data_IF_266163668589
#
_entry.id   IF_266163668589
#
_cell.length_a   1.000
_cell.length_b   1.000
_cell.length_c   1.000
_cell.angle_alpha   90.00
_cell.angle_beta   90.00
_cell.angle_gamma   90.00
#
_symmetry.space_group_name_H-M   'P 1'
#
loop_
_entity.id
_entity.type
_entity.pdbx_description
1 polymer ?
#
# COMPACT_ATOMS: atom_id res chain seq x y z
N UNK A 1 33.38 40.83 -7.13
CA UNK A 1 32.22 40.21 -6.24
C UNK A 1 31.29 39.24 -6.75
N UNK A 2 32.23 37.86 -6.83
CA UNK A 2 31.20 36.66 -7.72
C UNK A 2 31.22 35.94 -6.37
N UNK A 3 31.33 35.97 -5.39
CA UNK A 3 31.49 35.05 -4.31
C UNK A 3 29.85 35.04 -3.57
N UNK A 4 28.71 35.67 -4.02
CA UNK A 4 27.40 35.82 -3.71
C UNK A 4 26.53 34.87 -4.31
N UNK A 5 26.91 34.31 -5.40
CA UNK A 5 25.79 33.56 -6.09
C UNK A 5 26.42 31.66 -6.32
N UNK A 6 26.48 31.62 -5.22
CA UNK A 6 26.09 30.10 -4.88
C UNK A 6 26.43 29.09 -5.95
N UNK A 7 27.25 29.49 -6.56
CA UNK A 7 27.38 28.23 -7.72
C UNK A 7 28.30 27.65 -7.57
N UNK A 8 28.10 26.27 -6.75
CA UNK A 8 28.84 25.49 -6.73
C UNK A 8 29.82 24.61 -8.32
N UNK A 9 31.25 24.63 -7.48
CA UNK A 9 32.13 24.30 -8.52
C UNK A 9 32.05 23.24 -9.14
N UNK A 10 32.34 22.12 -10.04
CA UNK A 10 32.12 21.46 -10.98
C UNK A 10 32.86 20.15 -10.04
N UNK A 11 33.89 20.46 -9.21
CA UNK A 11 34.37 19.36 -7.71
C UNK A 11 33.32 18.83 -6.47
N UNK A 12 32.31 20.35 -6.11
CA UNK A 12 31.96 20.43 -5.51
C UNK A 12 30.35 19.77 -5.89
N UNK A 13 29.77 19.94 -7.34
CA UNK A 13 28.71 19.26 -7.64
C UNK A 13 28.87 17.65 -7.98
N UNK A 14 30.32 17.35 -8.43
CA UNK A 14 30.46 15.67 -8.43
C UNK A 14 30.39 14.86 -7.06
N UNK A 15 30.71 15.95 -6.19
CA UNK A 15 31.23 15.24 -4.48
C UNK A 15 29.64 15.03 -4.07
N UNK A 16 28.50 16.30 -4.58
CA UNK A 16 27.24 16.36 -3.75
C UNK A 16 26.60 15.15 -4.45
N UNK A 17 26.87 14.56 -5.23
CA UNK A 17 26.04 14.37 -6.38
C UNK A 17 26.83 12.18 -6.17
N UNK A 18 27.70 12.19 -6.13
CA UNK A 18 28.47 11.46 -5.13
C UNK A 18 27.82 10.69 -3.22
N UNK A 19 27.62 11.84 -2.75
CA UNK A 19 27.29 11.69 -1.49
C UNK A 19 25.60 11.55 -1.80
N UNK A 20 24.74 12.07 -2.95
CA UNK A 20 23.21 11.94 -2.70
C UNK A 20 22.91 10.50 -3.60
N UNK A 21 23.96 9.78 -4.76
CA UNK A 21 23.67 8.71 -5.58
C UNK A 21 22.78 7.60 -4.23
N UNK A 22 23.63 6.88 -3.35
CA UNK A 22 23.42 6.03 -2.42
C UNK A 22 22.21 6.31 -1.85
N UNK A 23 21.50 7.53 -1.59
CA UNK A 23 20.13 7.67 -1.42
C UNK A 23 19.36 7.84 -2.45
N UNK A 24 19.34 8.20 -3.43
CA UNK A 24 18.52 8.05 -4.68
C UNK A 24 18.49 6.36 -4.88
N UNK A 25 19.48 5.51 -5.02
CA UNK A 25 19.74 3.88 -5.09
C UNK A 25 18.73 3.76 -4.13
N UNK A 26 18.85 4.00 -2.71
CA UNK A 26 17.94 3.75 -1.78
C UNK A 26 16.38 3.91 -1.60
N UNK A 27 16.24 5.34 -2.23
CA UNK A 27 14.86 5.44 -2.56
C UNK A 27 14.47 4.42 -3.64
N UNK A 28 15.06 4.09 -4.85
CA UNK A 28 14.43 3.04 -5.82
C UNK A 28 14.39 1.72 -5.30
N UNK A 29 15.04 1.54 -4.23
CA UNK A 29 14.52 -0.16 -3.44
C UNK A 29 13.14 0.15 -2.82
N UNK A 30 12.89 1.05 -2.39
CA UNK A 30 12.09 1.17 -1.42
C UNK A 30 10.38 1.69 -2.36
N UNK A 31 10.50 1.80 -3.74
CA UNK A 31 9.51 2.08 -4.32
C UNK A 31 9.26 0.58 -5.88
N UNK A 32 9.88 -0.19 -5.60
CA UNK A 32 9.54 -1.40 -6.08
C UNK A 32 8.19 -1.95 -5.91
N UNK A 33 7.46 -2.28 -6.93
CA UNK A 33 6.42 -2.87 -6.73
C UNK A 33 6.57 -4.32 -6.51
N UNK A 34 5.29 -4.97 -6.21
CA UNK A 34 5.06 -6.47 -5.95
C UNK A 34 4.56 -7.03 -7.76
N UNK A 35 5.09 -8.19 -8.39
CA UNK A 35 4.50 -8.33 -9.40
C UNK A 35 3.31 -9.07 -8.92
N UNK A 36 2.73 -8.82 -10.07
CA UNK A 36 0.89 -8.98 -10.33
C UNK A 36 1.30 -10.84 -9.90
N UNK A 37 1.76 -11.73 -10.48
CA UNK A 37 1.71 -13.14 -9.70
C UNK A 37 1.91 -13.51 -8.72
N UNK A 38 3.14 -12.86 -8.30
CA UNK A 38 3.47 -12.86 -7.03
C UNK A 38 1.64 -12.31 -6.00
N UNK A 39 1.53 -11.22 -6.07
CA UNK A 39 0.53 -10.98 -5.35
C UNK A 39 -0.81 -11.52 -5.38
N UNK A 40 -1.06 -12.29 -7.13
CA UNK A 40 -2.10 -13.67 -6.52
C UNK A 40 -2.13 -14.80 -6.02
N UNK A 41 -0.64 -15.19 -5.82
CA UNK A 41 0.36 -15.98 -4.87
C UNK A 41 -0.03 -16.02 -3.51
N UNK A 42 0.32 -14.17 -2.58
CA UNK A 42 -0.04 -14.15 -1.77
C UNK A 42 -1.78 -14.01 -1.53
N UNK A 43 -2.03 -13.48 -2.25
CA UNK A 43 -3.79 -13.51 -1.66
C UNK A 43 -4.44 -15.17 -1.17
N UNK A 44 -4.03 -16.09 -2.93
CA UNK A 44 -4.63 -17.55 -2.74
C UNK A 44 -3.61 -18.26 -1.17
N UNK A 45 -2.37 -17.65 -0.91
CA UNK A 45 -2.05 -18.19 0.48
C UNK A 45 -2.90 -17.76 1.45
N UNK A 46 -3.02 -16.58 1.86
CA UNK A 46 -4.12 -16.02 2.56
C UNK A 46 -5.67 -16.27 2.62
N UNK A 47 -6.15 -16.86 2.02
CA UNK A 47 -7.76 -17.44 1.52
C UNK A 47 -8.05 -18.39 2.87
N UNK A 48 -7.32 -18.97 3.87
CA UNK A 48 -7.90 -19.40 4.65
C UNK A 48 -7.70 -18.88 6.36
N UNK A 49 -7.27 -17.56 5.85
CA UNK A 49 -7.10 -16.32 7.38
C UNK A 49 -8.14 -14.95 6.78
N UNK A 50 -8.55 -15.11 7.38
CA UNK A 50 -9.89 -13.72 6.67
C UNK A 50 -9.02 -12.65 7.26
N UNK A 51 -8.30 -12.55 8.41
CA UNK A 51 -7.23 -11.29 8.93
C UNK A 51 -6.46 -10.75 7.85
N UNK A 52 -5.18 -12.01 7.41
CA UNK A 52 -4.03 -11.54 6.65
C UNK A 52 -4.81 -11.18 5.48
N UNK A 53 -5.77 -11.89 5.13
CA UNK A 53 -6.62 -11.56 3.75
C UNK A 53 -6.93 -9.55 3.62
N UNK A 54 -8.03 -10.16 4.57
CA UNK A 54 -8.55 -8.49 4.81
C UNK A 54 -6.87 -7.25 4.61
N UNK A 55 -6.05 -7.25 5.47
CA UNK A 55 -5.01 -6.54 5.85
C UNK A 55 -4.79 -6.66 4.00
N UNK A 56 -4.28 -7.96 3.31
CA UNK A 56 -3.86 -7.45 2.04
C UNK A 56 -4.00 -6.58 1.00
N UNK A 57 -5.82 -6.98 1.42
CA UNK A 57 -7.06 -6.19 0.54
C UNK A 57 -6.99 -4.45 1.28
N UNK A 58 -6.57 -4.25 2.32
CA UNK A 58 -6.51 -3.01 2.62
C UNK A 58 -5.21 -2.16 2.15
N UNK A 59 -4.00 -3.11 2.39
CA UNK A 59 -2.79 -2.59 1.36
C UNK A 59 -2.69 -2.92 0.28
N UNK A 60 -3.11 -3.13 -0.54
CA UNK A 60 -3.34 -3.24 -2.27
C UNK A 60 -4.17 -2.45 -3.01
N UNK A 61 -5.32 -2.78 -2.58
CA UNK A 61 -7.11 -1.99 -2.69
C UNK A 61 -6.87 -0.57 -2.46
N UNK A 62 -7.12 -0.44 -0.93
CA UNK A 62 -7.05 1.10 -0.26
C UNK A 62 -5.81 1.79 -0.35
N UNK A 63 -4.57 1.05 -0.32
CA UNK A 63 -3.38 1.96 -0.42
C UNK A 63 -3.32 2.30 1.20
N UNK A 64 -3.96 1.56 2.13
CA UNK A 64 -3.29 2.34 3.13
C UNK A 64 -2.18 1.98 3.78
N UNK A 65 -1.61 2.14 4.55
CA UNK A 65 -0.37 2.00 5.60
C UNK A 65 0.09 0.84 6.51
N UNK A 66 0.30 0.29 6.88
CA UNK A 66 0.76 -0.72 7.55
C UNK A 66 0.42 0.08 9.15
N UNK A 67 0.81 1.39 9.42
CA UNK A 67 0.36 2.05 10.53
C UNK A 67 -1.05 2.47 10.64
N UNK A 68 -2.06 2.86 9.54
CA UNK A 68 -2.69 2.76 9.29
C UNK A 68 -4.03 1.82 9.71
N UNK A 69 -3.33 0.83 9.39
CA UNK A 69 -4.28 -0.86 9.08
C UNK A 69 -4.26 -0.80 11.12
N UNK A 70 -3.09 -1.02 11.60
CA UNK A 70 -2.96 -1.29 13.13
C UNK A 70 -3.54 -0.63 14.28
N UNK A 71 -4.24 0.92 13.72
CA UNK A 71 -4.87 1.49 14.42
C UNK A 71 -6.14 1.50 13.82
N UNK A 72 -6.73 0.83 12.82
CA UNK A 72 -7.69 1.04 12.42
C UNK A 72 -8.90 0.36 13.32
N UNK A 73 -9.96 0.82 13.35
CA UNK A 73 -11.54 1.05 14.16
C UNK A 73 -12.28 0.79 13.15
N UNK A 74 -13.58 -0.18 13.45
CA UNK A 74 -15.31 -0.29 12.49
C UNK A 74 -15.52 1.19 12.77
N UNK A 75 -15.67 2.32 13.18
CA UNK A 75 -16.25 3.80 13.11
C UNK A 75 -14.93 4.45 11.95
N UNK A 76 -13.84 3.76 11.82
CA UNK A 76 -13.30 4.50 10.64
C UNK A 76 -14.27 4.83 9.18
N UNK A 77 -14.30 3.35 9.03
CA UNK A 77 -15.69 2.98 7.67
C UNK A 77 -16.60 3.68 7.35
N UNK A 78 -16.79 4.84 6.37
CA UNK A 78 -18.01 5.81 6.13
C UNK A 78 -18.69 5.05 5.01
N UNK A 79 -20.04 4.62 4.79
CA UNK A 79 -20.67 4.72 3.46
C UNK A 79 -21.14 5.81 3.12
N UNK A 80 -20.94 6.30 1.53
CA UNK A 80 -21.54 7.59 1.31
C UNK A 80 -22.45 7.25 0.12
N UNK A 81 -23.02 8.11 -0.49
CA UNK A 81 -23.99 7.89 -1.65
C UNK A 81 -23.32 7.41 -3.28
N UNK A 82 -21.90 7.90 -3.34
CA UNK A 82 -20.75 7.72 -4.11
C UNK A 82 -19.27 6.59 -3.71
N UNK A 83 -20.02 5.99 -2.68
CA UNK A 83 -19.31 4.84 -2.26
C UNK A 83 -18.40 4.50 -0.76
N UNK A 84 -17.89 3.74 -0.85
CA UNK A 84 -17.05 3.61 0.63
C UNK A 84 -15.43 4.02 0.86
N UNK A 85 -15.56 4.79 1.92
CA UNK A 85 -14.34 5.33 2.41
C UNK A 85 -13.95 5.22 4.07
N UNK A 86 -12.77 4.87 3.98
CA UNK A 86 -11.67 4.65 5.49
C UNK A 86 -11.37 6.39 5.43
N UNK A 87 -11.41 6.17 7.01
CA UNK A 87 -11.08 7.67 7.59
C UNK A 87 -9.83 7.46 8.79
N UNK A 88 -8.84 6.78 8.31
CA UNK A 88 -7.12 6.27 9.30
C UNK A 88 -6.92 7.67 10.29
N UNK A 89 -6.78 7.39 11.31
CA UNK A 89 -5.87 8.23 12.26
C UNK A 89 -5.15 9.06 11.73
N UNK A 90 -4.76 10.33 11.76
CA UNK A 90 -3.77 11.28 11.52
C UNK A 90 -3.90 11.39 9.99
N UNK A 91 -4.62 11.16 8.95
CA UNK A 91 -4.55 11.40 7.51
C UNK A 91 -5.57 12.59 7.28
N UNK A 92 -5.25 13.29 6.45
CA UNK A 92 -6.12 14.32 6.23
C UNK A 92 -7.16 13.99 5.32
N UNK A 93 -7.18 13.45 4.55
CA UNK A 93 -8.17 12.62 3.25
C UNK A 93 -8.41 11.35 3.83
N UNK A 94 -9.80 11.24 3.15
CA UNK A 94 -10.02 9.61 3.58
C UNK A 94 -9.95 9.04 2.30
N UNK A 95 -9.33 7.68 2.32
CA UNK A 95 -9.29 6.58 1.32
C UNK A 95 -10.39 5.90 0.89
N UNK A 96 -10.43 5.92 -0.78
CA UNK A 96 -11.75 5.22 -1.39
C UNK A 96 -11.47 3.76 -1.22
N UNK A 97 -12.49 3.05 -1.01
CA UNK A 97 -12.19 1.35 -0.89
C UNK A 97 -13.25 1.06 -2.07
N UNK A 98 -12.43 0.38 -2.96
CA UNK A 98 -13.37 -0.35 -4.17
C UNK A 98 -13.80 -1.63 -3.75
N UNK A 99 -15.57 -0.99 -4.67
CA UNK A 99 -17.00 -2.59 -3.85
C UNK A 99 -16.21 -3.73 -3.69
N UNK A 100 -15.47 -3.81 -4.23
CA UNK A 100 -15.13 -5.46 -4.34
C UNK A 100 -13.91 -6.11 -2.92
N UNK A 101 -12.94 -4.82 -2.68
CA UNK A 101 -12.65 -4.67 -1.25
C UNK A 101 -13.44 -4.46 -0.09
N UNK A 102 -14.34 -3.65 -0.51
CA UNK A 102 -15.33 -3.38 0.44
C UNK A 102 -16.05 -4.66 0.87
N UNK A 103 -16.82 -5.46 0.27
CA UNK A 103 -17.19 -6.67 0.24
C UNK A 103 -16.31 -7.99 1.41
N UNK A 104 -15.09 -7.46 1.17
CA UNK A 104 -14.50 -8.40 2.21
C UNK A 104 -14.22 -7.68 3.41
N UNK A 105 -13.78 -6.32 3.39
CA UNK A 105 -13.80 -5.18 5.20
C UNK A 105 -15.08 -5.52 5.37
N UNK A 106 -15.97 -5.13 5.04
CA UNK A 106 -17.44 -5.96 5.48
C UNK A 106 -18.09 -7.20 6.07
N UNK A 107 -17.56 -8.21 5.17
CA UNK A 107 -17.91 -9.51 5.75
C UNK A 107 -16.69 -9.49 7.19
N UNK A 108 -15.52 -8.97 6.78
CA UNK A 108 -14.49 -9.57 8.37
C UNK A 108 -14.89 -8.43 9.12
N UNK A 109 -15.68 -7.13 9.37
CA UNK A 109 -16.33 -6.49 10.14
C UNK A 109 -17.66 -7.38 10.79
N UNK A 110 -18.29 -7.76 10.26
CA UNK A 110 -19.63 -8.30 10.73
C UNK A 110 -19.33 -10.03 11.46
N UNK A 111 -18.22 -10.69 10.98
CA UNK A 111 -17.36 -12.00 11.87
C UNK A 111 -17.10 -11.58 12.69
N UNK A 112 -16.06 -10.59 13.14
CA UNK A 112 -15.59 -10.42 14.50
C UNK A 112 -16.76 -9.12 15.22
N UNK A 113 -17.64 -8.62 14.77
CA UNK A 113 -18.45 -8.27 15.72
C UNK A 113 -17.93 -6.94 16.32
N UNK A 114 -16.76 -6.29 16.33
CA UNK A 114 -16.43 -5.50 16.55
C UNK A 114 -17.16 -4.22 16.88
N UNK A 115 -17.10 -3.39 18.48
CA UNK A 115 -17.28 -2.06 18.27
C UNK A 115 -16.79 -0.57 17.22
N UNK A 116 -17.40 0.27 17.25
CA UNK A 116 -16.74 1.48 16.47
C UNK A 116 -15.44 1.94 17.07
N UNK A 117 -15.29 2.11 17.98
CA UNK A 117 -13.93 2.53 19.14
C UNK A 117 -12.99 1.10 18.88
N UNK A 118 -13.55 -0.06 18.97
CA UNK A 118 -12.51 -0.93 19.20
C UNK A 118 -11.38 -1.07 17.64
N UNK A 119 -10.48 -1.61 18.17
CA UNK A 119 -9.37 -1.55 17.15
C UNK A 119 -9.84 -2.89 16.58
N UNK A 120 -9.96 -2.70 15.18
CA UNK A 120 -10.56 -3.67 13.98
C UNK A 120 -9.19 -5.24 14.27
N UNK A 121 -8.06 -5.28 14.36
CA UNK A 121 -7.36 -6.05 14.23
C UNK A 121 -6.92 -6.12 15.42
N UNK A 122 -7.09 -8.27 16.20
CA UNK A 122 -6.38 -8.12 17.60
C UNK A 122 -5.42 -9.81 16.85
N UNK A 123 -4.42 -9.61 17.58
CA UNK A 123 -3.62 -10.94 17.98
C UNK A 123 -4.81 -11.87 18.75
N UNK A 124 -4.17 -12.93 18.59
CA UNK A 124 -4.65 -14.52 19.04
C UNK A 124 -4.57 -14.24 21.07
N UNK A 125 -4.27 -13.37 21.39
CA UNK A 125 -3.85 -12.97 22.73
C UNK A 125 -5.12 -11.61 23.03
N UNK A 126 -6.11 -11.70 22.06
CA UNK A 126 -6.69 -10.14 21.84
C UNK A 126 -6.21 -8.84 22.17
N UNK A 127 -5.10 -8.90 21.89
CA UNK A 127 -3.99 -7.76 22.04
C UNK A 127 -4.26 -7.19 20.65
N UNK A 128 -4.47 -5.92 20.39
CA UNK A 128 -3.92 -5.18 18.87
C UNK A 128 -2.85 -5.63 18.16
N UNK A 129 -2.89 -5.39 16.98
CA UNK A 129 -2.16 -6.01 16.15
C UNK A 129 -0.53 -4.77 16.32
N UNK A 130 0.32 -4.87 15.95
CA UNK A 130 1.63 -3.83 16.15
C UNK A 130 2.31 -3.87 14.27
N UNK A 131 3.28 -3.40 14.03
CA UNK A 131 3.77 -3.11 13.14
C UNK A 131 4.79 -4.61 12.57
N UNK A 132 5.53 -5.39 13.28
CA UNK A 132 6.16 -6.22 13.51
C UNK A 132 5.00 -7.45 13.24
N UNK A 133 4.14 -7.55 13.99
CA UNK A 133 2.65 -9.01 13.37
C UNK A 133 2.79 -8.52 11.69
N UNK A 134 3.01 -7.75 11.79
CA UNK A 134 1.96 -7.40 10.17
C UNK A 134 2.85 -8.26 9.50
N UNK A 135 4.75 -7.65 9.65
CA UNK A 135 5.44 -7.74 9.06
C UNK A 135 5.60 -9.64 9.12
N UNK A 136 5.84 -10.21 9.95
CA UNK A 136 5.99 -11.71 10.11
C UNK A 136 4.70 -11.99 9.59
N UNK A 137 3.37 -11.75 9.45
CA UNK A 137 2.76 -12.30 8.74
C UNK A 137 2.66 -12.19 6.97
N UNK A 138 3.23 -11.42 7.04
CA UNK A 138 3.70 -11.13 5.18
C UNK A 138 4.50 -12.21 4.80
N UNK A 139 6.12 -12.20 5.66
CA UNK A 139 6.65 -12.97 5.86
C UNK A 139 6.38 -14.70 5.28
N UNK A 140 5.52 -14.76 6.70
CA UNK A 140 4.67 -16.41 6.43
C UNK A 140 4.01 -16.76 5.58
N UNK A 141 3.27 -15.62 4.78
CA UNK A 141 2.32 -15.62 3.45
C UNK A 141 3.21 -15.97 2.11
N UNK A 142 4.47 -15.00 2.28
CA UNK A 142 5.41 -15.44 1.10
C UNK A 142 6.17 -16.87 1.17
N UNK A 143 6.08 -17.06 2.28
CA UNK A 143 6.57 -18.43 2.67
C UNK A 143 5.80 -19.53 1.82
N UNK A 144 4.48 -19.63 2.37
CA UNK A 144 3.65 -19.98 2.27
C UNK A 144 3.17 -19.86 0.78
N UNK A 145 3.50 -19.11 -0.02
CA UNK A 145 3.32 -18.74 -1.28
C UNK A 145 4.37 -19.05 -2.32
N UNK A 146 5.32 -19.18 -1.95
CA UNK A 146 6.97 -19.22 -2.88
C UNK A 146 7.08 -18.23 -3.46
N UNK A 147 6.69 -17.50 -2.79
CA UNK A 147 7.11 -16.03 -3.25
C UNK A 147 8.38 -15.47 -2.47
N UNK A 148 8.74 -14.20 -3.07
CA UNK A 148 9.89 -13.63 -2.44
C UNK A 148 9.08 -12.74 -1.11
N UNK A 149 9.77 -12.50 0.38
CA UNK A 149 9.44 -12.16 1.03
C UNK A 149 9.00 -10.15 0.88
N UNK A 150 7.57 -9.55 0.71
CA UNK A 150 7.62 -8.41 0.56
C UNK A 150 7.00 -7.75 1.58
N UNK A 151 7.78 -6.32 1.73
CA UNK A 151 6.94 -5.62 2.70
C UNK A 151 5.50 -4.95 2.61
N UNK A 152 4.80 -4.72 3.45
CA UNK A 152 3.25 -3.32 3.51
C UNK A 152 3.73 -2.30 2.50
N UNK A 153 4.69 -1.94 2.41
CA UNK A 153 5.26 -0.42 2.12
C UNK A 153 5.18 -0.86 0.30
N UNK A 154 5.74 -2.17 -0.22
CA UNK A 154 5.89 -2.54 -1.47
C UNK A 154 4.77 -3.03 -2.33
N UNK A 155 4.06 -3.86 -1.17
CA UNK A 155 2.43 -4.19 -1.33
C UNK A 155 1.59 -2.87 -1.89
N UNK A 156 1.73 -1.91 -0.93
CA UNK A 156 0.78 -0.53 -1.28
C UNK A 156 1.54 -0.04 -1.94
N UNK A 157 2.96 0.32 -2.41
CA UNK A 157 3.35 0.66 -3.62
C UNK A 157 2.56 0.14 -4.85
N UNK A 158 2.38 -1.39 -4.69
CA UNK A 158 1.42 -1.79 -6.22
C UNK A 158 0.07 -1.24 -6.22
N UNK A 159 -0.43 -0.51 -5.43
CA UNK A 159 -1.81 0.19 -5.45
C UNK A 159 -1.20 1.44 -6.03
N UNK A 160 -0.40 2.43 -5.42
CA UNK A 160 -0.26 3.58 -6.56
C UNK A 160 0.31 3.52 -7.87
N UNK A 161 0.97 2.53 -8.31
CA UNK A 161 1.66 2.49 -9.44
C UNK A 161 0.32 2.00 -10.14
N UNK A 162 -0.44 1.08 -9.90
CA UNK A 162 -1.87 0.81 -10.67
C UNK A 162 -2.93 1.83 -11.17
N UNK A 163 -2.69 2.75 -10.11
CA UNK A 163 -3.78 3.84 -10.12
C UNK A 163 -3.49 4.87 -11.33
N UNK A 164 -1.76 4.70 -11.86
CA UNK A 164 -0.91 5.54 -12.72
C UNK A 164 -1.47 5.18 -13.66
N UNK A 165 -1.72 3.41 -14.15
CA UNK A 165 -2.05 3.19 -15.29
C UNK A 165 -3.50 2.73 -15.51
N UNK A 166 -4.22 3.27 -14.26
CA UNK A 166 -6.03 3.82 -15.00
C UNK A 166 -5.83 4.79 -15.29
N UNK A 167 -4.72 6.10 -15.48
CA UNK A 167 -4.61 7.27 -15.77
C UNK A 167 -5.07 8.13 -15.02
N UNK A 168 -5.14 7.63 -13.21
CA UNK A 168 -5.39 9.07 -12.48
C UNK A 168 -3.97 10.10 -12.26
N UNK A 169 -4.34 10.93 -11.92
CA UNK A 169 -3.27 12.15 -11.85
C UNK A 169 -2.81 11.51 -10.55
N UNK A 170 -1.28 12.74 -10.61
CA UNK A 170 -0.63 12.92 -9.38
C UNK A 170 -1.09 13.16 -7.93
N UNK A 171 -2.21 14.32 -8.35
CA UNK A 171 -2.95 14.84 -7.32
C UNK A 171 -4.38 13.63 -6.81
N UNK A 172 -5.04 12.87 -7.36
CA UNK A 172 -6.22 11.87 -7.33
C UNK A 172 -4.85 10.37 -6.42
N UNK A 173 -3.66 10.17 -7.09
CA UNK A 173 -2.78 9.00 -6.49
C UNK A 173 -2.49 9.70 -5.15
N UNK A 174 -1.68 11.01 -4.60
CA UNK A 174 -1.27 11.08 -3.85
C UNK A 174 -2.60 11.35 -2.28
N UNK A 175 -3.82 11.73 -2.82
CA UNK A 175 -5.05 11.95 -2.38
C UNK A 175 -5.48 10.50 -1.58
N UNK A 176 -5.60 8.91 -2.26
CA UNK A 176 -5.94 7.72 -2.23
C UNK A 176 -4.58 7.42 -1.50
N UNK A 177 -3.41 7.97 -1.80
CA UNK A 177 -2.08 7.18 -0.79
C UNK A 177 -2.17 7.98 0.60
N UNK A 178 -2.82 8.85 1.05
CA UNK A 178 -2.34 9.89 1.61
C UNK A 178 -0.81 10.48 1.93
N UNK A 179 -0.25 10.82 0.81
CA UNK A 179 1.25 10.90 0.74
C UNK A 179 1.26 12.45 -0.27
N UNK A 180 2.50 13.07 0.03
CA UNK A 180 2.69 14.34 -0.92
C UNK A 180 2.85 14.39 -2.09
N UNK A 181 2.22 15.53 -2.95
CA UNK A 181 2.66 15.04 -4.78
C UNK A 181 3.94 14.91 -5.11
N UNK A 182 4.94 15.24 -3.94
CA UNK A 182 6.29 15.21 -4.42
C UNK A 182 6.67 13.11 -4.15
N UNK A 183 6.45 12.77 -3.25
CA UNK A 183 6.31 11.51 -2.89
C UNK A 183 5.95 10.70 -3.95
N UNK A 184 5.12 11.44 -4.67
CA UNK A 184 3.75 10.84 -5.75
C UNK A 184 4.92 10.49 -6.70
N UNK A 185 5.60 11.61 -7.02
CA UNK A 185 6.72 11.15 -8.56
C UNK A 185 7.35 10.40 -8.59
N UNK A 186 7.56 9.47 -7.85
CA UNK A 186 8.20 7.76 -7.75
C UNK A 186 7.29 6.76 -7.81
N UNK A 187 5.47 7.08 -7.98
CA UNK A 187 4.62 6.16 -8.68
C UNK A 187 4.68 6.10 -10.35
N UNK A 188 4.54 7.58 -10.50
CA UNK A 188 4.76 8.28 -11.81
C UNK A 188 5.77 7.73 -12.61
N UNK A 189 6.79 7.16 -12.30
CA UNK A 189 8.28 6.75 -12.64
C UNK A 189 7.88 5.42 -12.89
N UNK A 190 7.61 4.73 -12.48
CA UNK A 190 7.52 2.90 -12.13
C UNK A 190 6.12 3.03 -13.42
N UNK A 191 5.02 3.99 -13.56
CA UNK A 191 4.17 3.07 -14.24
C UNK A 191 4.41 3.34 -15.33
N UNK A 192 5.60 3.94 -16.08
CA UNK A 192 6.15 4.17 -17.32
C UNK A 192 6.65 3.05 -17.84
N UNK A 193 7.56 2.26 -16.58
CA UNK A 193 7.87 1.72 -17.42
C UNK A 193 7.24 0.06 -17.90
N UNK A 194 7.92 -0.38 -19.27
CA UNK A 194 7.25 -1.38 -20.01
C UNK A 194 6.44 -2.43 -19.35
N UNK A 195 7.49 -2.88 -18.02
CA UNK A 195 6.94 -4.25 -17.35
C UNK A 195 5.89 -4.02 -16.87
N UNK A 196 5.68 -3.11 -16.16
CA UNK A 196 4.38 -2.41 -15.45
C UNK A 196 3.24 -2.08 -16.27
N UNK A 197 3.37 -1.75 -17.24
CA UNK A 197 2.48 -2.29 -18.23
C UNK A 197 1.86 -3.51 -19.10
N UNK A 198 2.64 -4.21 -19.03
CA UNK A 198 2.65 -5.35 -19.55
C UNK A 198 1.68 -6.73 -17.85
N UNK A 199 2.15 -6.06 -16.96
CA UNK A 199 1.77 -6.36 -15.94
C UNK A 199 0.34 -5.68 -15.55
N UNK A 200 0.10 -4.79 -15.61
CA UNK A 200 -1.18 -3.94 -15.64
C UNK A 200 -2.21 -4.37 -16.12
N UNK A 201 -2.07 -5.16 -17.57
CA UNK A 201 -2.79 -5.63 -18.45
C UNK A 201 -3.72 -6.97 -17.37
N UNK A 202 -2.69 -7.62 -16.58
CA UNK A 202 -3.41 -8.86 -15.86
C UNK A 202 -3.88 -8.25 -15.07
N UNK A 203 -3.46 -7.25 -14.21
CA UNK A 203 -3.82 -6.22 -12.91
C UNK A 203 -5.71 -6.30 -13.12
N UNK A 204 -5.94 -5.62 -14.51
CA UNK A 204 -7.29 -5.64 -14.53
C UNK A 204 -8.19 -6.80 -14.35
N UNK A 205 -7.33 -7.63 -13.72
CA UNK A 205 -7.95 -9.07 -14.01
C UNK A 205 -8.13 -10.06 -12.68
N UNK A 206 -7.27 -9.26 -11.77
CA UNK A 206 -6.98 -9.51 -10.20
C UNK A 206 -8.50 -9.22 -9.46
N UNK A 207 -9.51 -9.96 -9.49
CA UNK A 207 -10.10 -9.63 -8.74
C UNK A 207 -9.91 -10.35 -7.17
N UNK A 208 -10.66 -9.67 -6.07
CA UNK A 208 -10.10 -9.91 -5.13
C UNK A 208 -11.28 -10.94 -4.41
N UNK A 209 -10.95 -12.33 -4.11
CA UNK A 209 -12.04 -13.08 -3.73
C UNK A 209 -12.51 -13.54 -2.35
N UNK A 210 -12.96 -13.00 -1.67
CA UNK A 210 -13.67 -13.71 -0.52
C UNK A 210 -13.03 -14.87 0.62
N UNK A 211 -12.29 -14.95 1.77
CA UNK A 211 -11.70 -15.90 1.69
C UNK A 211 -12.89 -17.33 1.97
N UNK A 212 -12.56 -19.00 1.98
CA UNK A 212 -13.10 -19.59 1.72
C UNK A 212 -13.42 -20.08 3.28
N UNK A 213 -14.85 -19.86 3.35
CA UNK A 213 -15.80 -20.19 4.70
C UNK A 213 -15.29 -21.95 4.78
#
# INVERSE_FOLDING_TARGET
NQQEMGIMTGTEFADWFAEYLPGLERQEQFTQTVPIQDLDRLFQAAEEDAMAYTILVLLYRAGLSATEIVALCPGDFGQYADGVYVFPAGRKEPAYIPEDAWKIVEQYLLETGRKNEETLFLNSRNQPLNLMYISRMLKKLAQKAGTPSYSARQIRSSCGATLYVYGADSAQVASSLGITRMQVKRYHNLSYRDQIKKEAGQLVRLSVRPPRT
#
